data_IF_130577326661
#
_entry.id   IF_130577326661
#
_cell.length_a   1.000
_cell.length_b   1.000
_cell.length_c   1.000
_cell.angle_alpha   90.00
_cell.angle_beta   90.00
_cell.angle_gamma   90.00
#
_symmetry.space_group_name_H-M   'P 1'
#
loop_
_entity.id
_entity.type
_entity.pdbx_description
1 polymer ?
#
# COMPACT_ATOMS: atom_id res chain seq x y z
N UNK A 1 -14.26 -14.89 12.03
CA UNK A 1 -14.59 -13.79 11.24
C UNK A 1 -16.05 -13.29 10.81
N UNK A 2 -16.22 -11.82 11.33
CA UNK A 2 -17.52 -11.13 11.57
C UNK A 2 -17.54 -10.69 10.33
N UNK A 3 -18.87 -11.30 9.54
CA UNK A 3 -18.73 -10.35 8.24
C UNK A 3 -19.17 -9.02 8.47
N UNK A 4 -19.22 -8.27 7.70
CA UNK A 4 -19.55 -6.88 7.62
C UNK A 4 -20.72 -6.77 6.81
N UNK A 5 -22.13 -6.36 8.39
CA UNK A 5 -23.08 -5.93 8.26
C UNK A 5 -23.72 -4.99 7.07
N UNK A 6 -24.04 -5.30 6.27
CA UNK A 6 -24.91 -3.90 5.20
C UNK A 6 -25.45 -3.14 6.34
N UNK A 7 -25.01 -1.64 6.08
CA UNK A 7 -25.19 -0.81 7.08
C UNK A 7 -25.98 0.13 5.82
N UNK A 8 -27.72 -0.05 6.02
CA UNK A 8 -28.03 1.13 5.12
C UNK A 8 -27.82 2.98 5.06
N UNK A 9 -26.77 3.15 4.07
CA UNK A 9 -26.55 4.38 4.09
C UNK A 9 -28.11 4.96 3.00
N UNK A 10 -28.64 6.30 3.60
CA UNK A 10 -29.69 6.51 2.55
C UNK A 10 -29.40 7.42 1.00
N UNK A 11 -28.00 7.56 0.98
CA UNK A 11 -28.17 7.83 -0.66
C UNK A 11 -26.38 7.35 -0.89
N UNK A 12 -26.20 5.78 -1.18
CA UNK A 12 -25.02 5.43 -1.95
C UNK A 12 -25.44 6.28 -3.62
N UNK A 13 -24.38 6.55 -3.89
CA UNK A 13 -24.03 7.39 -5.47
C UNK A 13 -24.19 6.12 -6.07
N UNK A 14 -24.79 6.06 -7.12
CA UNK A 14 -25.27 4.46 -8.21
C UNK A 14 -23.90 4.41 -9.01
N UNK A 15 -23.06 3.15 -8.08
CA UNK A 15 -21.70 3.32 -9.03
C UNK A 15 -21.63 3.59 -11.11
N UNK A 16 -20.81 4.55 -11.29
CA UNK A 16 -21.22 3.69 -12.91
C UNK A 16 -21.24 2.85 -13.37
N UNK A 17 -22.07 2.58 -14.66
CA UNK A 17 -22.11 1.24 -15.14
C UNK A 17 -21.05 0.18 -15.22
N UNK A 18 -19.86 0.90 -15.63
CA UNK A 18 -18.69 -0.05 -15.83
C UNK A 18 -18.11 -0.44 -14.82
N UNK A 19 -18.24 0.05 -13.41
CA UNK A 19 -17.99 -0.28 -12.04
C UNK A 19 -18.88 -1.16 -11.73
N UNK A 20 -20.12 -1.21 -11.85
CA UNK A 20 -21.05 -2.44 -11.85
C UNK A 20 -20.68 -3.77 -12.63
N UNK A 21 -20.43 -3.42 -13.40
CA UNK A 21 -20.10 -4.29 -14.60
C UNK A 21 -18.53 -5.06 -14.47
N UNK A 22 -18.00 -4.11 -13.86
CA UNK A 22 -16.82 -4.72 -13.27
C UNK A 22 -16.66 -5.46 -11.91
N UNK A 23 -17.69 -5.14 -10.99
CA UNK A 23 -18.20 -6.05 -9.65
C UNK A 23 -18.66 -7.42 -10.53
N UNK A 24 -19.58 -7.66 -11.16
CA UNK A 24 -20.10 -8.76 -11.52
C UNK A 24 -19.57 -9.63 -12.32
N UNK A 25 -18.37 -8.82 -13.21
CA UNK A 25 -17.12 -9.89 -13.21
C UNK A 25 -16.07 -10.34 -12.47
N UNK A 26 -15.89 -9.51 -11.41
CA UNK A 26 -15.17 -10.18 -10.10
C UNK A 26 -15.95 -11.04 -9.33
N UNK A 27 -17.48 -10.97 -9.81
CA UNK A 27 -18.02 -11.75 -8.42
C UNK A 27 -18.32 -13.00 -8.92
N UNK A 28 -18.53 -13.24 -10.57
CA UNK A 28 -18.22 -14.33 -10.85
C UNK A 28 -17.45 -14.97 -11.88
N UNK A 29 -16.12 -14.33 -11.63
CA UNK A 29 -15.23 -14.85 -12.21
C UNK A 29 -14.53 -16.47 -11.27
N UNK A 30 -13.81 -17.31 -12.07
CA UNK A 30 -13.38 -18.28 -10.84
C UNK A 30 -11.97 -17.91 -10.30
N UNK A 31 -11.83 -18.27 -9.09
CA UNK A 31 -10.41 -17.79 -8.34
C UNK A 31 -9.59 -17.76 -9.12
N UNK A 32 -8.79 -18.87 -9.68
CA UNK A 32 -8.07 -19.10 -10.64
C UNK A 32 -7.64 -18.14 -11.99
N UNK A 33 -8.79 -18.03 -12.15
CA UNK A 33 -9.24 -16.54 -13.52
C UNK A 33 -9.36 -15.08 -12.91
N UNK A 34 -9.48 -14.55 -11.47
CA UNK A 34 -9.93 -13.40 -10.95
C UNK A 34 -8.35 -12.36 -11.11
N UNK A 35 -7.51 -12.96 -11.58
CA UNK A 35 -6.37 -11.97 -12.15
C UNK A 35 -6.64 -11.95 -13.56
N UNK A 36 -7.32 -12.45 -14.06
CA UNK A 36 -7.47 -11.70 -15.81
C UNK A 36 -8.16 -10.63 -15.63
N UNK A 37 -9.15 -10.73 -14.83
CA UNK A 37 -10.41 -9.88 -14.88
C UNK A 37 -9.98 -8.23 -13.82
N UNK A 38 -8.81 -8.62 -13.51
CA UNK A 38 -8.27 -7.37 -12.50
C UNK A 38 -7.17 -6.81 -12.90
N UNK A 39 -6.10 -7.52 -13.41
CA UNK A 39 -4.60 -7.15 -14.21
C UNK A 39 -5.25 -6.07 -15.38
N UNK A 40 -6.21 -5.78 -16.43
CA UNK A 40 -6.01 -4.64 -17.05
C UNK A 40 -6.32 -2.94 -16.11
N UNK A 41 -7.04 -3.08 -14.81
CA UNK A 41 -7.31 -2.11 -13.97
C UNK A 41 -5.44 -1.56 -12.75
N UNK A 42 -4.73 -1.48 -13.60
CA UNK A 42 -3.58 -0.64 -12.92
C UNK A 42 -3.80 0.46 -12.71
N UNK A 43 -4.41 1.57 -13.45
CA UNK A 43 -4.98 2.64 -13.23
C UNK A 43 -6.45 2.65 -12.51
N UNK A 44 -7.15 3.84 -11.79
CA UNK A 44 -8.40 3.79 -11.43
C UNK A 44 -9.15 4.29 -12.76
N UNK A 45 -9.66 3.44 -13.36
CA UNK A 45 -10.62 3.97 -14.52
C UNK A 45 -12.29 4.97 -14.19
N UNK A 46 -12.53 4.90 -13.06
CA UNK A 46 -13.78 5.01 -12.39
C UNK A 46 -13.68 6.85 -11.49
N UNK A 47 -14.54 7.95 -11.84
CA UNK A 47 -14.79 8.47 -10.55
C UNK A 47 -14.55 8.32 -9.49
N UNK A 48 -14.16 8.69 -8.60
CA UNK A 48 -14.04 8.78 -7.12
C UNK A 48 -15.51 7.79 -6.66
N UNK A 49 -15.53 6.80 -6.14
CA UNK A 49 -16.51 5.79 -5.87
C UNK A 49 -16.65 5.65 -4.58
N UNK A 50 -17.92 4.51 -3.34
CA UNK A 50 -17.86 4.73 -2.35
C UNK A 50 -17.69 3.06 -2.17
N UNK A 51 -16.58 2.98 -1.16
CA UNK A 51 -16.63 1.27 -0.67
C UNK A 51 -17.64 -0.19 -0.61
N UNK A 52 -18.75 1.01 0.12
CA UNK A 52 -19.96 0.40 0.12
C UNK A 52 -20.11 -0.76 -1.00
N UNK A 53 -20.25 0.17 -2.20
CA UNK A 53 -20.00 -0.94 -3.53
C UNK A 53 -19.35 -2.75 -3.61
N UNK A 54 -18.13 -2.30 -2.70
CA UNK A 54 -17.34 -3.04 -3.47
C UNK A 54 -16.87 -4.41 -2.02
N UNK A 55 -17.71 -3.99 -0.97
CA UNK A 55 -18.57 -4.92 -0.04
C UNK A 55 -18.77 -7.01 -0.25
N UNK A 56 -18.89 -6.68 -1.78
CA UNK A 56 -18.88 -8.01 -1.87
C UNK A 56 -17.42 -8.61 -2.63
N UNK A 57 -17.27 -8.00 -3.00
CA UNK A 57 -15.65 -8.09 -4.43
C UNK A 57 -14.64 -7.97 -2.84
N UNK A 58 -14.43 -6.98 -1.93
CA UNK A 58 -14.02 -6.82 -0.73
C UNK A 58 -13.75 -7.97 0.10
N UNK A 59 -15.01 -9.03 0.31
CA UNK A 59 -14.81 -10.55 1.21
C UNK A 59 -14.47 -11.24 0.25
N UNK A 60 -15.07 -11.83 -0.99
CA UNK A 60 -14.13 -12.36 -1.69
C UNK A 60 -13.06 -12.34 -1.94
N UNK A 61 -11.90 -11.38 -1.86
CA UNK A 61 -10.70 -11.02 -1.59
C UNK A 61 -10.34 -11.56 -0.29
N UNK A 62 -11.33 -11.55 0.72
CA UNK A 62 -10.20 -11.74 2.48
C UNK A 62 -10.73 -13.36 2.36
N UNK A 63 -11.90 -13.57 1.07
CA UNK A 63 -11.84 -15.68 1.44
C UNK A 63 -10.79 -16.08 0.82
N UNK A 64 -10.05 -15.31 -0.40
CA UNK A 64 -9.17 -15.65 -1.39
C UNK A 64 -8.20 -16.13 -0.60
N UNK A 65 -7.43 -14.48 0.27
CA UNK A 65 -6.14 -14.37 0.90
C UNK A 65 -6.50 -15.47 1.93
N UNK A 66 -7.41 -15.73 2.84
CA UNK A 66 -7.65 -16.48 3.44
C UNK A 66 -7.20 -17.93 3.27
N UNK A 67 -7.78 -18.77 1.99
CA UNK A 67 -7.10 -19.74 1.55
C UNK A 67 -5.73 -20.02 1.19
N UNK A 68 -5.27 -18.80 0.48
CA UNK A 68 -3.75 -18.79 0.31
C UNK A 68 -2.58 -18.59 1.49
N UNK A 69 -3.38 -18.18 2.29
CA UNK A 69 -2.60 -18.16 3.72
C UNK A 69 -2.68 -19.40 4.68
N UNK A 70 -3.34 -20.23 4.31
CA UNK A 70 -3.91 -21.65 4.74
C UNK A 70 -2.78 -22.76 4.42
N UNK A 71 -2.96 -22.30 2.75
CA UNK A 71 -2.43 -23.28 1.42
C UNK A 71 -0.84 -23.30 1.91
N UNK A 72 -0.69 -22.20 1.90
CA UNK A 72 0.99 -21.75 2.29
C UNK A 72 1.26 -21.81 3.51
N UNK A 73 0.44 -21.76 4.52
CA UNK A 73 0.98 -21.42 5.93
C UNK A 73 1.47 -20.41 6.11
N UNK A 74 1.46 -19.34 5.86
CA UNK A 74 1.89 -17.93 5.91
C UNK A 74 1.90 -17.46 7.13
N UNK A 75 1.01 -18.17 7.91
CA UNK A 75 1.69 -17.53 9.75
C UNK A 75 2.90 -17.59 10.41
N UNK A 76 3.61 -18.33 9.60
CA UNK A 76 5.33 -17.94 9.59
C UNK A 76 5.72 -18.00 8.26
N UNK A 77 6.99 -18.23 8.59
CA UNK A 77 7.83 -18.23 7.44
C UNK A 77 7.70 -18.99 6.01
N UNK A 78 6.76 -18.02 4.61
CA UNK A 78 6.57 -19.39 3.93
C UNK A 78 7.68 -20.75 3.63
N UNK A 79 6.99 -21.64 3.74
CA UNK A 79 7.81 -23.07 3.65
C UNK A 79 7.95 -23.50 2.36
N UNK A 80 6.86 -23.52 1.25
CA UNK A 80 6.28 -23.81 -0.10
C UNK A 80 6.13 -22.21 -1.07
N UNK A 81 6.56 -22.15 -2.31
CA UNK A 81 6.65 -21.28 -3.51
C UNK A 81 4.75 -21.49 -3.69
N UNK A 82 4.50 -20.17 -4.25
CA UNK A 82 3.27 -19.93 -4.99
C UNK A 82 3.65 -20.34 -6.11
N UNK A 83 2.08 -21.17 -6.41
CA UNK A 83 1.84 -21.64 -7.33
C UNK A 83 1.49 -20.07 -8.33
N UNK A 84 1.68 -20.75 -9.80
CA UNK A 84 1.68 -19.12 -10.91
C UNK A 84 0.79 -18.40 -10.64
N UNK A 85 -0.55 -19.21 -10.71
CA UNK A 85 -2.16 -18.86 -10.67
C UNK A 85 -2.33 -18.11 -9.11
N UNK A 86 -2.00 -18.72 -8.01
CA UNK A 86 -2.69 -17.87 -6.85
C UNK A 86 -1.81 -16.87 -6.72
N UNK A 87 0.09 -16.83 -6.82
CA UNK A 87 0.73 -15.72 -6.75
C UNK A 87 0.04 -14.80 -7.77
N UNK A 88 -0.59 -14.82 -8.99
CA UNK A 88 -0.65 -13.24 -10.00
C UNK A 88 -2.16 -13.22 -8.91
N UNK A 89 -2.92 -13.85 -9.07
CA UNK A 89 -4.37 -13.27 -8.02
C UNK A 89 -4.15 -12.66 -6.80
N UNK A 90 -3.40 -13.09 -5.85
CA UNK A 90 -3.17 -12.13 -4.85
C UNK A 90 -2.07 -10.80 -5.14
N UNK A 91 -1.23 -10.80 -6.18
CA UNK A 91 -0.58 -9.10 -6.85
C UNK A 91 -1.41 -8.38 -7.14
N UNK A 92 -2.41 -9.21 -8.43
CA UNK A 92 -3.94 -8.50 -8.72
C UNK A 92 -4.76 -7.64 -7.86
N UNK A 93 -5.12 -9.09 -6.67
CA UNK A 93 -6.03 -8.39 -5.64
C UNK A 93 -5.63 -7.58 -4.56
N UNK A 94 -4.39 -7.53 -4.20
CA UNK A 94 -3.49 -6.52 -3.44
C UNK A 94 -3.99 -4.79 -4.17
N UNK A 95 -2.99 -5.16 -5.25
CA UNK A 95 -3.12 -4.08 -6.49
C UNK A 95 -4.23 -3.36 -6.50
N UNK A 96 -5.66 -4.04 -6.43
CA UNK A 96 -6.59 -3.93 -6.94
C UNK A 96 -7.38 -2.93 -5.42
N UNK A 97 -6.78 -3.56 -4.21
CA UNK A 97 -7.69 -3.30 -3.14
C UNK A 97 -6.71 -1.87 -2.83
N UNK A 98 -5.65 -1.48 -3.18
CA UNK A 98 -4.83 -0.38 -2.74
C UNK A 98 -5.64 0.50 -4.04
N UNK A 99 -6.22 0.27 -4.97
CA UNK A 99 -6.71 1.36 -5.95
C UNK A 99 -7.60 1.44 -5.13
N UNK A 100 -8.59 0.84 -4.69
CA UNK A 100 -10.02 1.42 -4.12
C UNK A 100 -9.90 2.11 -2.17
N UNK A 101 -8.75 1.89 -1.93
CA UNK A 101 -7.84 2.54 -0.66
C UNK A 101 -7.85 4.30 -1.50
N UNK A 102 -7.57 3.61 -2.72
CA UNK A 102 -7.16 5.43 -2.92
C UNK A 102 -8.21 6.47 -3.89
N UNK A 103 -9.39 5.37 -4.12
CA UNK A 103 -10.22 6.07 -5.07
C UNK A 103 -11.94 5.96 -4.25
N UNK A 104 -11.98 5.10 -3.26
CA UNK A 104 -13.16 4.88 -3.02
C UNK A 104 -13.07 6.33 -1.48
N UNK A 105 -14.60 6.40 -1.11
CA UNK A 105 -14.73 7.13 0.08
C UNK A 105 -15.43 5.81 1.28
N UNK A 106 -15.29 6.06 2.62
CA UNK A 106 -16.07 5.05 3.62
C UNK A 106 -14.68 3.96 3.69
N UNK A 107 -13.50 4.28 3.39
CA UNK A 107 -12.16 3.05 3.84
C UNK A 107 -12.52 2.20 5.04
N UNK A 108 -12.56 2.56 5.90
CA UNK A 108 -12.53 1.54 6.99
C UNK A 108 -13.36 0.68 6.82
N UNK A 109 -14.09 0.11 6.09
CA UNK A 109 -14.86 -0.77 5.39
C UNK A 109 -13.68 -2.07 5.06
N UNK A 110 -12.59 -1.38 4.98
CA UNK A 110 -11.39 -2.29 4.62
C UNK A 110 -11.07 -3.29 5.70
N UNK A 111 -11.29 -4.27 6.48
CA UNK A 111 -10.94 -5.10 7.77
C UNK A 111 -9.79 -6.32 7.45
N UNK A 112 -9.23 -5.96 6.13
CA UNK A 112 -8.24 -7.50 5.63
C UNK A 112 -7.19 -7.19 6.21
N UNK A 113 -6.93 -6.65 7.30
CA UNK A 113 -5.28 -6.26 8.03
C UNK A 113 -4.64 -7.39 8.38
N UNK A 114 -5.47 -7.91 8.61
CA UNK A 114 -4.59 -9.04 9.15
C UNK A 114 -4.19 -10.60 8.24
N UNK A 115 -5.17 -10.56 7.46
CA UNK A 115 -4.45 -11.12 6.11
C UNK A 115 -3.12 -10.36 5.38
N UNK A 116 -2.83 -8.92 5.70
CA UNK A 116 -1.97 -8.57 5.42
C UNK A 116 -0.74 -8.77 5.98
N UNK A 117 -0.73 -8.82 6.96
CA UNK A 117 0.13 -9.04 8.46
C UNK A 117 0.77 -10.74 8.06
N UNK A 118 -0.17 -11.50 7.84
CA UNK A 118 -0.12 -13.10 6.97
C UNK A 118 0.68 -12.42 6.63
N UNK A 119 0.20 -12.18 4.74
CA UNK A 119 1.23 -11.84 3.83
C UNK A 119 2.79 -11.54 3.94
N UNK A 120 3.24 -10.55 5.01
CA UNK A 120 4.09 -10.20 5.46
C UNK A 120 5.36 -11.50 5.45
N UNK A 121 4.53 -12.52 5.83
CA UNK A 121 5.89 -13.70 5.47
C UNK A 121 6.33 -14.13 4.33
N UNK A 122 5.66 -13.90 3.59
CA UNK A 122 5.62 -14.62 2.12
C UNK A 122 7.00 -14.37 1.48
N UNK A 123 7.96 -15.15 0.83
CA UNK A 123 9.20 -15.35 0.57
C UNK A 123 9.35 -14.85 -1.18
N UNK A 124 7.76 -14.56 -1.52
CA UNK A 124 7.39 -14.27 -3.20
C UNK A 124 7.93 -12.50 -3.05
N UNK A 125 8.61 -11.89 -3.82
CA UNK A 125 8.91 -10.63 -4.02
C UNK A 125 7.69 -9.71 -4.55
N UNK A 126 6.96 -9.94 -5.08
CA UNK A 126 5.91 -9.12 -5.83
C UNK A 126 4.99 -9.10 -4.70
N UNK A 127 4.44 -10.47 -4.47
CA UNK A 127 3.20 -10.18 -3.28
C UNK A 127 3.72 -8.93 -2.45
N UNK A 128 4.79 -9.51 -1.77
CA UNK A 128 5.52 -8.90 -0.53
C UNK A 128 5.50 -7.14 -0.57
N UNK A 129 6.07 -6.85 -1.99
CA UNK A 129 5.79 -5.27 -2.10
C UNK A 129 4.49 -4.97 -2.34
N UNK A 130 3.40 -5.81 -3.40
CA UNK A 130 2.21 -5.23 -3.16
C UNK A 130 1.37 -5.29 -1.69
N UNK A 131 1.87 -6.32 -0.84
CA UNK A 131 1.61 -6.04 0.55
C UNK A 131 1.82 -4.52 1.36
N UNK A 132 3.15 -5.03 1.23
CA UNK A 132 3.53 -3.51 1.59
C UNK A 132 3.39 -1.97 0.67
N UNK A 133 3.14 -1.98 -0.42
CA UNK A 133 2.45 -0.94 -0.75
C UNK A 133 0.94 -0.70 -0.14
N UNK A 134 0.21 -1.82 -0.20
CA UNK A 134 -1.36 -1.44 0.80
C UNK A 134 -1.25 -1.39 2.00
N UNK A 135 0.08 -1.67 2.85
CA UNK A 135 0.06 -1.32 4.04
C UNK A 135 0.29 0.14 4.26
N UNK A 136 1.31 0.91 3.56
CA UNK A 136 1.53 1.70 3.68
C UNK A 136 0.64 3.27 3.41
N UNK A 137 -0.17 2.04 2.10
CA UNK A 137 -1.59 3.36 1.79
C UNK A 137 -2.71 3.11 2.49
N UNK A 138 -2.71 2.11 3.58
CA UNK A 138 -3.59 2.05 5.21
C UNK A 138 -3.09 2.40 5.94
N UNK A 139 -1.62 2.65 6.33
CA UNK A 139 -1.05 3.50 7.36
C UNK A 139 -0.73 5.40 7.16
N UNK A 140 -0.87 5.62 6.23
CA UNK A 140 -1.14 7.50 6.08
C UNK A 140 -2.54 7.99 5.99
N UNK A 141 -3.58 7.20 6.47
CA UNK A 141 -4.72 7.71 6.76
C UNK A 141 -5.15 7.49 8.39
N UNK A 142 -5.59 8.27 9.28
CA UNK A 142 -6.34 8.65 10.26
C UNK A 142 -7.39 7.16 10.43
N UNK A 143 -7.78 7.42 9.37
CA UNK A 143 -9.75 6.51 9.62
C UNK A 143 -8.48 5.19 9.80
N UNK A 144 -8.00 4.67 9.28
CA UNK A 144 -7.89 3.17 9.46
C UNK A 144 -6.80 2.82 10.92
N UNK A 145 -6.63 3.97 11.60
CA UNK A 145 -5.82 3.56 12.64
C UNK A 145 -6.21 2.66 13.36
N UNK A 146 -7.70 2.66 13.85
CA UNK A 146 -8.14 1.94 14.99
C UNK A 146 -7.42 -0.07 14.38
N UNK A 147 -8.09 -0.97 13.21
CA UNK A 147 -7.82 -1.85 12.73
C UNK A 147 -6.18 -2.01 12.73
N UNK A 148 -5.53 -1.27 12.01
CA UNK A 148 -4.22 -1.36 12.13
C UNK A 148 -3.36 -1.21 13.16
N UNK A 149 -3.53 -0.16 14.43
CA UNK A 149 -3.39 0.21 15.70
C UNK A 149 -3.29 -1.48 16.78
N UNK A 150 -4.63 -2.52 16.25
CA UNK A 150 -4.98 -3.52 16.72
C UNK A 150 -3.88 -4.71 16.15
N UNK A 151 -3.11 -4.52 14.86
CA UNK A 151 -2.48 -5.36 14.44
C UNK A 151 -0.86 -4.74 14.33
N UNK A 152 -0.70 -3.49 15.05
CA UNK A 152 0.18 -2.69 14.67
C UNK A 152 1.69 -3.12 15.60
N UNK A 153 1.49 -4.24 16.59
CA UNK A 153 2.68 -4.36 17.48
C UNK A 153 3.13 -5.83 16.48
N UNK A 154 2.14 -7.13 16.21
CA UNK A 154 2.53 -8.28 15.52
C UNK A 154 3.67 -7.65 14.40
N UNK A 155 3.12 -7.06 13.19
CA UNK A 155 3.49 -6.22 12.15
C UNK A 155 5.04 -5.43 12.10
N UNK A 156 5.10 -5.06 13.56
CA UNK A 156 6.29 -4.26 13.48
C UNK A 156 7.87 -5.01 13.78
N UNK A 157 7.80 -5.92 14.45
CA UNK A 157 8.56 -6.92 14.48
C UNK A 157 9.05 -7.51 12.89
N UNK A 158 8.49 -7.88 11.88
CA UNK A 158 8.63 -8.24 10.45
C UNK A 158 9.26 -6.90 10.08
N UNK A 159 8.30 -6.02 9.86
CA UNK A 159 8.66 -4.88 9.54
C UNK A 159 10.00 -4.27 9.77
N UNK A 160 10.60 -4.35 11.23
CA UNK A 160 11.96 -3.71 11.11
C UNK A 160 12.98 -4.48 10.79
N UNK A 161 12.85 -6.12 10.71
CA UNK A 161 13.39 -7.05 10.15
C UNK A 161 13.55 -7.13 8.59
N UNK A 162 12.39 -6.51 7.93
CA UNK A 162 12.29 -5.89 6.31
C UNK A 162 13.10 -4.93 6.13
N UNK A 163 13.10 -3.86 7.11
CA UNK A 163 14.00 -2.39 7.23
C UNK A 163 15.30 -2.30 7.25
N UNK A 164 15.77 -3.76 8.31
CA UNK A 164 17.25 -3.89 8.68
C UNK A 164 18.32 -3.79 7.80
N UNK A 165 18.53 -4.01 6.61
CA UNK A 165 19.30 -4.31 5.55
C UNK A 165 18.83 -2.98 4.90
N UNK A 166 18.21 -2.08 5.34
CA UNK A 166 18.30 -0.91 4.67
C UNK A 166 18.92 0.40 5.73
N UNK A 167 18.77 -0.14 6.71
CA UNK A 167 19.53 0.78 8.28
C UNK A 167 21.17 0.49 8.28
N UNK A 168 21.17 -0.65 7.60
CA UNK A 168 22.88 -0.96 7.56
C UNK A 168 23.63 -0.85 6.27
N UNK A 169 22.97 -0.25 5.48
CA UNK A 169 23.77 0.10 4.41
C UNK A 169 23.54 1.69 4.64
N UNK A 170 24.69 2.40 5.09
CA UNK A 170 25.23 3.81 5.05
C UNK A 170 25.63 4.21 4.04
N UNK A 171 25.93 3.78 2.71
CA UNK A 171 25.64 3.84 1.50
C UNK A 171 25.21 3.82 0.23
N UNK A 172 24.06 3.65 0.63
CA UNK A 172 22.99 3.98 -0.58
C UNK A 172 22.79 5.06 -1.72
N UNK A 173 23.24 6.20 -1.52
CA UNK A 173 23.53 7.40 -2.26
C UNK A 173 25.10 7.00 -2.55
N UNK A 174 24.45 6.60 -4.27
CA UNK A 174 25.70 7.03 -4.61
C UNK A 174 25.90 8.14 -5.34
N UNK A 175 27.18 8.55 -4.56
CA UNK A 175 28.05 9.50 -5.15
C UNK A 175 27.66 10.41 -6.39
N UNK A 176 26.40 11.11 -6.20
CA UNK A 176 25.98 11.58 -7.63
C UNK A 176 27.28 12.13 -8.47
N UNK A 177 28.30 11.17 -9.22
CA UNK A 177 28.50 12.05 -10.34
C UNK A 177 28.08 12.73 -11.27
N UNK A 178 28.40 14.15 -11.24
CA UNK A 178 27.57 15.15 -12.28
C UNK A 178 28.59 14.70 -13.53
N UNK A 179 27.80 14.24 -14.00
CA UNK A 179 27.80 14.62 -15.74
C UNK A 179 27.04 13.15 -16.10
N UNK A 180 25.26 12.89 -16.25
CA UNK A 180 24.83 12.82 -17.66
C UNK A 180 23.51 12.97 -17.20
N UNK A 181 23.33 14.22 -18.15
CA UNK A 181 22.10 14.64 -18.39
C UNK A 181 21.05 13.72 -19.32
N UNK A 182 19.50 13.97 -18.94
CA UNK A 182 18.38 13.60 -19.52
C UNK A 182 18.27 11.60 -19.35
N UNK A 183 16.87 11.70 -18.95
CA UNK A 183 15.92 10.55 -19.10
C UNK A 183 15.67 9.44 -18.57
N UNK A 184 14.62 9.73 -17.13
CA UNK A 184 13.93 8.49 -16.93
C UNK A 184 12.75 9.37 -16.32
N UNK A 185 11.95 9.86 -16.80
CA UNK A 185 10.43 9.89 -16.27
C UNK A 185 9.89 8.45 -15.68
N UNK A 186 9.82 8.03 -14.78
CA UNK A 186 9.26 7.01 -14.03
C UNK A 186 9.68 6.88 -12.62
N UNK A 187 7.86 7.11 -12.18
CA UNK A 187 7.57 7.05 -10.97
C UNK A 187 8.02 6.43 -9.96
N UNK A 188 9.18 6.82 -9.04
CA UNK A 188 9.95 6.46 -8.22
C UNK A 188 9.47 7.64 -6.96
N UNK A 189 8.83 6.79 -6.10
CA UNK A 189 8.57 7.14 -4.85
C UNK A 189 10.06 7.40 -4.36
N UNK A 190 10.62 8.52 -4.12
CA UNK A 190 12.43 8.55 -3.75
C UNK A 190 11.82 9.09 -2.41
N UNK A 191 12.83 8.34 -1.06
CA UNK A 191 12.42 9.09 0.08
C UNK A 191 13.71 9.38 0.49
N UNK A 192 13.76 10.73 0.06
CA UNK A 192 14.76 11.39 0.67
C UNK A 192 15.01 12.39 1.98
N UNK A 193 15.69 11.14 2.85
CA UNK A 193 16.27 11.98 4.33
C UNK A 193 16.65 13.37 3.49
N UNK A 194 16.31 14.76 3.83
CA UNK A 194 16.91 15.95 3.87
C UNK A 194 17.28 16.26 5.32
N UNK A 195 18.51 15.52 5.80
CA UNK A 195 19.00 16.64 6.72
C UNK A 195 19.48 17.37 6.26
N UNK A 196 19.64 18.77 6.99
CA UNK A 196 19.72 19.97 6.44
C UNK A 196 21.55 20.04 7.80
N UNK A 197 22.43 20.18 7.17
CA UNK A 197 23.69 20.20 7.70
C UNK A 197 23.90 21.43 8.59
N UNK A 198 23.38 22.56 7.58
CA UNK A 198 23.71 23.79 7.89
C UNK A 198 23.43 24.46 9.58
N UNK A 199 23.27 23.01 10.49
CA UNK A 199 23.14 23.54 11.88
C UNK A 199 23.90 22.59 13.34
N UNK A 200 24.81 22.28 12.51
CA UNK A 200 25.27 20.97 13.78
C UNK A 200 26.03 22.01 15.27
N UNK A 201 25.57 23.02 15.54
CA UNK A 201 26.42 23.77 16.40
C UNK A 201 24.86 24.27 17.27
N UNK A 202 23.72 23.96 16.76
CA UNK A 202 22.93 24.54 17.49
C UNK A 202 21.73 23.16 18.48
N UNK A 203 22.69 22.40 17.85
CA UNK A 203 21.51 20.89 18.13
C UNK A 203 21.97 19.93 19.55
N UNK A 204 22.95 20.95 20.01
CA UNK A 204 23.54 20.19 21.09
C UNK A 204 22.77 20.65 22.68
N UNK A 205 22.10 21.77 22.98
CA UNK A 205 21.53 22.24 23.58
C UNK A 205 20.19 21.40 24.26
N UNK A 206 18.85 21.64 23.58
CA UNK A 206 17.68 21.30 23.45
C UNK A 206 17.31 20.26 22.63
N UNK A 207 16.71 18.94 23.18
CA UNK A 207 16.18 18.17 22.45
C UNK A 207 15.50 18.82 21.02
N UNK A 208 16.30 18.18 20.10
CA UNK A 208 15.57 18.42 19.03
C UNK A 208 14.42 18.07 18.08
N UNK A 209 13.42 19.26 17.79
CA UNK A 209 12.33 18.81 17.19
C UNK A 209 12.56 18.33 16.04
N UNK A 210 12.32 17.13 14.91
CA UNK A 210 12.63 17.09 13.89
C UNK A 210 10.87 17.19 13.49
N UNK A 211 10.76 18.22 12.45
CA UNK A 211 9.43 18.60 11.47
C UNK A 211 9.61 17.76 10.36
N UNK A 212 8.45 16.47 10.17
CA UNK A 212 8.18 16.37 9.04
C UNK A 212 7.35 17.34 8.06
N UNK A 213 7.79 17.20 7.23
CA UNK A 213 6.37 17.77 6.01
C UNK A 213 6.77 16.89 4.99
N UNK A 214 5.84 16.35 4.43
CA UNK A 214 5.23 15.35 3.44
C UNK A 214 4.89 16.04 1.86
N UNK A 215 5.84 16.21 0.70
CA UNK A 215 5.30 16.40 -0.86
C UNK A 215 4.91 15.38 -1.61
N UNK A 216 4.17 15.43 -2.41
CA UNK A 216 3.45 14.44 -3.12
C UNK A 216 4.52 14.40 -4.33
N UNK A 217 5.25 15.47 -4.80
CA UNK A 217 5.66 14.98 -5.94
C UNK A 217 7.54 15.47 -5.54
N UNK A 218 8.33 15.09 -6.41
CA UNK A 218 9.52 15.67 -6.92
C UNK A 218 9.92 17.23 -6.97
N UNK A 219 8.78 17.95 -7.82
CA UNK A 219 8.33 19.15 -8.46
C UNK A 219 8.16 20.20 -6.90
N UNK A 220 7.48 19.43 -6.23
CA UNK A 220 7.00 20.08 -5.24
C UNK A 220 7.96 20.49 -3.52
N UNK A 221 8.99 19.53 -4.05
CA UNK A 221 10.53 19.69 -3.38
C UNK A 221 11.33 20.62 -3.89
N UNK A 222 10.92 20.59 -5.57
CA UNK A 222 12.46 21.90 -6.09
C UNK A 222 11.71 23.09 -5.64
N UNK A 223 10.38 22.88 -5.60
CA UNK A 223 9.84 24.20 -5.75
C UNK A 223 10.20 24.99 -4.21
N UNK A 224 9.83 24.40 -3.06
CA UNK A 224 10.64 24.38 -1.77
C UNK A 224 11.71 25.05 -1.81
N UNK A 225 12.64 24.35 -2.34
CA UNK A 225 14.05 24.76 -2.14
C UNK A 225 14.31 26.07 -3.23
N UNK A 226 13.70 25.82 -4.17
CA UNK A 226 13.54 27.33 -4.88
C UNK A 226 13.02 28.38 -4.39
N UNK A 227 11.67 28.36 -3.54
CA UNK A 227 11.30 29.41 -2.54
C UNK A 227 12.02 29.95 -1.17
N UNK A 228 13.04 29.03 -0.71
CA UNK A 228 13.65 28.91 0.45
C UNK A 228 14.96 29.46 0.17
N UNK A 229 15.42 30.40 -0.16
CA UNK A 229 16.34 31.23 -0.44
C UNK A 229 16.39 32.63 -0.62
N UNK A 230 15.87 33.56 0.48
CA UNK A 230 16.42 35.10 1.01
C UNK A 230 15.39 35.21 2.36
N UNK A 231 16.32 36.36 3.14
CA UNK A 231 16.18 36.03 4.21
C UNK A 231 14.95 36.22 5.26
#
# INVERSE_FOLDING_TARGET
MTKIKKLHHKRLNFPPQDAQTLREQIEAAPTDGLHDVLKPYQEWPFVRGDMYHWIPTLNRFDETMADAIEKYKLSGLQESDFDHSTQQTLVSMLHFSRLLLENCINRNLYSSVDRLDSLLNTSDPEVLECTLRLLLRASQRWSYQRDLRANQALMSARLMTLADPWHTKKDIVPHADKDTAESAASHANEFRLLADDKNTNLLKAHGGVVRYQFFRTAEDVQQMEAEGAAP
#
